data_IF_475948634453
#
_entry.id   IF_475948634453
#
_cell.length_a   1.000
_cell.length_b   1.000
_cell.length_c   1.000
_cell.angle_alpha   90.00
_cell.angle_beta   90.00
_cell.angle_gamma   90.00
#
_symmetry.space_group_name_H-M   'P 1'
#
loop_
_entity.id
_entity.type
_entity.pdbx_description
1 polymer ?
#
# COMPACT_ATOMS: atom_id res chain seq x y z
N UNK A 1 49.98 -21.32 25.88
CA UNK A 1 48.76 -21.59 27.00
C UNK A 1 48.05 -20.46 27.48
N UNK A 2 49.05 -18.87 27.65
CA UNK A 2 48.18 -18.05 28.52
C UNK A 2 47.48 -17.48 27.44
N UNK A 3 48.21 -17.15 26.06
CA UNK A 3 47.02 -16.83 25.18
C UNK A 3 45.63 -17.23 24.44
N UNK A 4 45.88 -18.45 24.15
CA UNK A 4 44.50 -19.53 24.28
C UNK A 4 43.64 -19.17 25.44
N UNK A 5 43.69 -18.71 27.20
CA UNK A 5 43.29 -19.05 28.10
C UNK A 5 42.17 -17.21 27.82
N UNK A 6 43.02 -16.41 27.45
CA UNK A 6 42.65 -15.21 27.27
C UNK A 6 41.72 -15.09 26.14
N UNK A 7 41.99 -16.09 24.73
CA UNK A 7 40.84 -15.83 24.16
C UNK A 7 39.89 -17.09 24.23
N UNK A 8 39.80 -17.46 24.99
CA UNK A 8 38.67 -18.70 25.54
C UNK A 8 37.66 -17.81 26.93
N UNK A 9 38.86 -16.95 27.12
CA UNK A 9 37.45 -16.46 28.35
C UNK A 9 37.03 -15.31 27.34
N UNK A 10 37.88 -14.51 26.40
CA UNK A 10 36.82 -13.21 25.56
C UNK A 10 35.26 -13.94 24.96
N UNK A 11 35.92 -15.27 24.30
CA UNK A 11 34.95 -16.03 23.61
C UNK A 11 33.61 -16.15 24.58
N UNK A 12 34.03 -16.91 25.52
CA UNK A 12 32.86 -17.11 26.86
C UNK A 12 32.27 -15.79 27.28
N UNK A 13 33.02 -15.00 27.46
CA UNK A 13 32.03 -13.51 27.93
C UNK A 13 31.58 -13.27 26.76
N UNK A 14 31.31 -12.85 25.13
CA UNK A 14 30.76 -12.79 23.97
C UNK A 14 29.74 -13.53 24.10
N UNK A 15 29.88 -15.49 23.90
CA UNK A 15 28.73 -16.18 24.26
C UNK A 15 27.52 -15.80 25.54
N UNK A 16 27.99 -15.84 26.51
CA UNK A 16 27.06 -14.62 27.50
C UNK A 16 26.33 -13.87 27.28
N UNK A 17 27.29 -12.75 26.73
CA UNK A 17 26.07 -11.55 26.56
C UNK A 17 25.18 -11.80 25.61
N UNK A 18 25.57 -12.51 23.88
CA UNK A 18 24.82 -13.21 22.89
C UNK A 18 23.69 -13.94 23.54
N UNK A 19 24.33 -14.47 24.51
CA UNK A 19 22.65 -15.35 25.42
C UNK A 19 21.61 -14.56 25.92
N UNK A 20 22.13 -13.66 26.43
CA UNK A 20 21.89 -12.70 27.74
C UNK A 20 20.49 -12.15 26.88
N UNK A 21 21.35 -11.64 25.54
CA UNK A 21 20.17 -10.61 24.32
C UNK A 21 19.47 -11.31 23.84
N UNK A 22 19.82 -12.79 24.05
CA UNK A 22 18.98 -13.66 23.13
C UNK A 22 17.74 -13.47 23.78
N UNK A 23 17.72 -13.88 25.00
CA UNK A 23 17.21 -14.20 26.12
C UNK A 23 16.01 -12.63 26.57
N UNK A 24 16.47 -11.44 26.63
CA UNK A 24 15.80 -10.25 26.91
C UNK A 24 14.81 -9.94 25.65
N UNK A 25 15.48 -10.06 24.27
CA UNK A 25 14.69 -10.04 23.15
C UNK A 25 13.44 -10.82 23.08
N UNK A 26 13.65 -12.20 23.25
CA UNK A 26 12.82 -13.53 23.65
C UNK A 26 11.40 -13.25 24.99
N UNK A 27 12.02 -12.46 26.13
CA UNK A 27 11.57 -12.17 26.95
C UNK A 27 10.61 -10.91 26.52
N UNK A 28 10.97 -9.75 26.30
CA UNK A 28 10.08 -9.06 25.71
C UNK A 28 8.94 -9.02 24.70
N UNK A 29 9.60 -9.90 23.53
CA UNK A 29 8.59 -10.76 22.72
C UNK A 29 7.43 -10.75 23.31
N UNK A 30 7.76 -12.13 23.95
CA UNK A 30 6.72 -13.05 24.72
C UNK A 30 5.37 -12.09 25.28
N UNK A 31 6.33 -11.36 26.25
CA UNK A 31 5.56 -10.19 27.19
C UNK A 31 4.38 -9.26 26.01
N UNK A 32 4.90 -8.39 25.14
CA UNK A 32 4.31 -8.25 23.97
C UNK A 32 3.00 -9.10 23.21
N UNK A 33 3.66 -9.83 23.32
CA UNK A 33 2.87 -11.00 22.58
C UNK A 33 1.34 -11.13 23.27
N UNK A 34 2.13 -11.56 24.64
CA UNK A 34 0.78 -11.54 25.63
C UNK A 34 0.01 -10.34 26.33
N UNK A 35 0.35 -9.15 25.91
CA UNK A 35 -0.34 -7.66 26.52
C UNK A 35 -1.52 -7.54 24.99
N UNK A 36 -0.63 -7.63 23.50
CA UNK A 36 -1.33 -7.54 22.19
C UNK A 36 -2.67 -8.71 22.31
N UNK A 37 -2.03 -10.05 22.54
CA UNK A 37 -3.86 -10.41 23.02
C UNK A 37 -4.76 -10.17 23.77
N UNK A 38 -4.27 -9.67 24.61
CA UNK A 38 -5.30 -9.08 25.41
C UNK A 38 -6.06 -7.68 24.77
N UNK A 39 -5.23 -6.52 24.34
CA UNK A 39 -6.04 -5.80 23.40
C UNK A 39 -6.42 -6.18 21.66
N UNK A 40 -6.18 -7.39 21.21
CA UNK A 40 -6.88 -8.02 20.17
C UNK A 40 -8.15 -8.30 20.35
N UNK A 41 -8.82 -8.15 21.38
CA UNK A 41 -10.75 -7.81 21.74
C UNK A 41 -11.13 -6.68 21.02
N UNK A 42 -10.23 -5.36 20.75
CA UNK A 42 -10.84 -3.94 20.44
C UNK A 42 -11.28 -3.95 19.22
N UNK A 43 -12.55 -3.40 18.89
CA UNK A 43 -12.79 -3.27 17.65
C UNK A 43 -12.24 -1.64 17.01
N UNK A 44 -11.12 -1.16 16.54
CA UNK A 44 -10.88 -0.21 16.08
C UNK A 44 -10.26 0.56 14.49
N UNK A 45 -11.22 1.16 14.01
CA UNK A 45 -10.65 1.93 12.97
C UNK A 45 -9.23 2.14 13.12
N UNK A 46 -8.31 2.30 11.95
CA UNK A 46 -6.64 1.90 11.93
C UNK A 46 -6.85 3.39 10.93
N UNK A 47 -7.12 4.65 11.53
CA UNK A 47 -7.16 5.68 10.93
C UNK A 47 -6.10 6.76 11.23
N UNK A 48 -5.22 6.67 12.29
CA UNK A 48 -4.69 7.50 13.21
C UNK A 48 -3.18 7.83 12.44
N UNK A 49 -2.18 8.80 12.47
CA UNK A 49 -0.74 9.41 12.06
C UNK A 49 0.01 8.60 12.73
N UNK A 50 -0.40 7.30 12.80
CA UNK A 50 1.17 6.69 13.35
C UNK A 50 1.30 5.96 11.60
N UNK A 51 2.87 5.69 11.43
CA UNK A 51 3.28 4.80 9.85
C UNK A 51 2.69 3.75 10.37
N UNK A 52 1.20 3.21 10.30
CA UNK A 52 0.94 1.56 10.46
C UNK A 52 1.03 0.95 9.42
N UNK A 53 1.40 1.85 8.33
CA UNK A 53 1.33 1.25 6.68
C UNK A 53 3.06 0.98 6.77
N UNK A 54 3.67 0.93 7.78
CA UNK A 54 5.11 0.86 7.54
C UNK A 54 5.67 -0.67 8.14
N UNK A 55 4.16 -0.96 8.76
CA UNK A 55 4.30 -2.56 10.00
C UNK A 55 3.92 -3.67 9.33
N UNK A 56 4.17 -4.75 10.09
CA UNK A 56 3.18 -6.03 9.67
C UNK A 56 1.96 -6.25 10.60
N UNK A 57 2.14 -6.10 11.90
CA UNK A 57 1.34 -6.55 12.56
C UNK A 57 0.19 -5.90 12.52
N UNK A 58 -0.31 -4.88 12.43
CA UNK A 58 -1.81 -4.16 12.32
C UNK A 58 -2.64 -4.69 11.50
N UNK A 59 -1.71 -4.26 10.12
CA UNK A 59 -2.34 -5.32 8.88
C UNK A 59 -2.88 -7.02 8.83
N UNK A 60 -1.77 -7.78 9.34
CA UNK A 60 -2.42 -9.67 9.75
C UNK A 60 -3.35 -9.33 10.67
N UNK A 61 -3.13 -8.50 12.13
CA UNK A 61 -4.32 -7.91 12.58
C UNK A 61 -5.73 -7.88 12.00
N UNK A 62 -5.88 -6.73 11.66
CA UNK A 62 -6.86 -6.44 10.38
C UNK A 62 -7.93 -7.73 9.45
N UNK A 63 -6.96 -7.97 8.91
CA UNK A 63 -6.95 -9.29 8.17
C UNK A 63 -7.33 -10.76 9.03
N UNK A 64 -7.62 -10.75 10.17
CA UNK A 64 -7.48 -12.20 11.26
C UNK A 64 -8.63 -11.75 11.17
N UNK A 65 -9.09 -10.46 11.85
CA UNK A 65 -10.41 -9.83 12.68
C UNK A 65 -11.72 -10.07 11.19
N UNK A 66 -11.15 -9.44 10.32
CA UNK A 66 -11.75 -9.60 9.02
C UNK A 66 -12.52 -8.01 8.36
N UNK A 67 -12.04 -7.33 9.19
CA UNK A 67 -11.73 -5.77 8.60
C UNK A 67 -11.67 -5.56 7.66
N UNK A 68 -11.51 -5.13 6.82
CA UNK A 68 -11.65 -4.39 5.68
C UNK A 68 -9.77 -3.73 5.12
N UNK A 69 -8.84 -4.50 4.33
CA UNK A 69 -7.61 -3.04 4.03
C UNK A 69 -8.09 -2.36 2.93
N UNK A 70 -7.99 -1.19 3.01
CA UNK A 70 -8.09 -0.66 1.83
C UNK A 70 -7.00 -0.06 1.48
N UNK A 71 -6.22 -0.50 0.29
CA UNK A 71 -4.90 -0.59 0.03
C UNK A 71 -4.69 0.71 -1.07
N UNK A 72 -4.14 1.77 -1.81
CA UNK A 72 -3.94 3.17 -2.04
C UNK A 72 -3.12 4.41 -1.73
N UNK A 73 -2.81 5.00 -2.24
CA UNK A 73 -1.92 6.10 -2.31
C UNK A 73 -2.70 7.52 -1.98
N UNK A 74 -2.45 8.64 -2.66
CA UNK A 74 -3.00 10.20 -1.67
C UNK A 74 -5.04 10.19 -1.88
N UNK A 75 -5.45 9.42 -3.04
CA UNK A 75 -6.69 9.36 -3.38
C UNK A 75 -7.59 9.24 -1.64
N UNK A 76 -6.66 8.20 -1.01
CA UNK A 76 -7.17 7.61 0.49
C UNK A 76 -7.56 8.73 1.37
N UNK A 77 -7.04 10.40 1.12
CA UNK A 77 -6.99 11.25 1.88
C UNK A 77 -7.81 12.70 1.38
N UNK A 78 -8.32 12.19 0.23
CA UNK A 78 -9.73 12.51 -0.35
C UNK A 78 -10.70 13.80 0.76
N UNK A 79 -10.29 14.82 0.51
CA UNK A 79 -11.50 15.60 1.66
C UNK A 79 -12.74 15.54 1.17
N UNK A 80 -13.50 14.43 1.03
CA UNK A 80 -14.80 14.84 1.28
C UNK A 80 -15.71 13.83 2.06
N UNK A 81 -16.75 13.74 2.35
CA UNK A 81 -17.64 13.42 3.13
C UNK A 81 -17.57 12.07 3.05
N UNK A 82 -17.79 11.33 1.49
CA UNK A 82 -17.88 10.42 1.20
C UNK A 82 -16.80 9.01 1.35
N UNK A 83 -15.38 9.80 1.77
CA UNK A 83 -14.03 9.62 1.96
C UNK A 83 -14.56 8.00 3.03
N UNK A 84 -13.75 6.65 2.51
CA UNK A 84 -14.29 5.32 3.38
C UNK A 84 -14.42 5.29 4.82
N UNK A 85 -13.58 6.21 5.41
CA UNK A 85 -13.11 5.78 6.94
C UNK A 85 -14.72 6.50 7.55
N UNK A 86 -15.82 7.29 6.59
CA UNK A 86 -16.78 7.63 7.26
C UNK A 86 -17.85 7.11 7.33
N UNK A 87 -17.73 6.06 5.93
CA UNK A 87 -18.74 4.97 5.72
C UNK A 87 -18.58 3.67 6.02
N UNK A 88 -17.72 3.41 6.98
CA UNK A 88 -17.63 1.93 7.33
C UNK A 88 -17.31 1.85 8.83
N UNK A 89 -17.79 0.85 9.57
CA UNK A 89 -18.77 -0.05 9.38
C UNK A 89 -20.24 0.68 8.87
N UNK A 90 -20.79 -0.55 7.50
CA UNK A 90 -22.11 -0.05 7.14
C UNK A 90 -22.45 -1.63 7.02
N UNK A 91 -24.31 -1.36 6.71
CA UNK A 91 -24.86 -1.84 7.10
C UNK A 91 -24.60 -3.09 5.92
N UNK A 92 -24.06 -2.79 4.71
CA UNK A 92 -23.94 -3.93 3.95
C UNK A 92 -22.39 -4.60 4.02
N UNK A 93 -21.72 -4.11 4.64
CA UNK A 93 -20.85 -4.39 5.26
C UNK A 93 -19.99 -4.08 6.39
N UNK A 94 -20.53 -4.97 7.45
CA UNK A 94 -20.38 -4.63 8.69
C UNK A 94 -18.58 -4.84 9.56
N UNK A 95 -17.70 -4.09 8.61
CA UNK A 95 -16.35 -4.45 9.06
C UNK A 95 -15.97 -3.10 9.31
N UNK A 96 -15.28 -2.61 9.61
CA UNK A 96 -14.06 -2.02 10.24
C UNK A 96 -13.13 -1.43 8.58
N UNK A 97 -12.85 -0.59 8.37
CA UNK A 97 -11.67 0.22 7.73
C UNK A 97 -9.79 0.51 8.14
N UNK A 98 -9.55 -0.23 7.58
CA UNK A 98 -7.94 0.03 7.46
C UNK A 98 -7.25 0.53 6.21
N UNK A 99 -7.17 1.81 6.05
CA UNK A 99 -6.73 2.99 4.92
C UNK A 99 -5.20 2.89 5.14
N UNK A 100 -4.52 1.97 3.87
CA UNK A 100 -3.11 1.48 3.49
C UNK A 100 -2.72 2.35 2.75
N UNK A 101 -1.31 3.45 2.81
CA UNK A 101 -1.40 4.26 1.48
C UNK A 101 -0.87 5.59 1.90
N UNK A 102 0.06 6.44 1.40
CA UNK A 102 0.10 7.27 1.07
C UNK A 102 0.57 8.28 -0.38
N UNK A 103 1.07 9.19 -0.65
CA UNK A 103 1.16 9.69 -1.88
C UNK A 103 2.66 8.94 -2.12
N UNK A 104 2.53 8.42 -3.41
CA UNK A 104 3.92 7.26 -3.80
C UNK A 104 3.65 6.32 -3.23
N UNK A 105 2.63 5.47 -3.11
CA UNK A 105 2.43 4.41 -3.08
C UNK A 105 1.68 3.70 -4.10
N UNK A 106 2.82 2.93 -4.64
CA UNK A 106 2.52 2.23 -6.33
C UNK A 106 2.66 0.56 -6.40
N UNK A 107 2.53 0.23 -7.10
CA UNK A 107 2.67 -1.39 -7.11
C UNK A 107 4.05 -1.98 -6.90
N UNK A 108 4.71 -1.71 -6.59
CA UNK A 108 6.12 -2.10 -6.17
C UNK A 108 5.94 -2.56 -4.90
N UNK A 109 5.50 -1.47 -4.37
CA UNK A 109 5.58 -1.50 -2.57
C UNK A 109 4.23 -1.94 -2.18
N UNK A 110 2.90 -2.29 -2.98
CA UNK A 110 1.66 -3.17 -2.45
C UNK A 110 2.15 -4.28 -2.98
N UNK A 111 3.39 -5.37 -4.13
CA UNK A 111 3.57 -6.08 -4.30
C UNK A 111 4.26 -6.74 -3.20
N UNK A 112 5.29 -5.85 -2.76
CA UNK A 112 6.15 -5.95 -1.35
C UNK A 112 5.53 -6.43 -0.19
N UNK A 113 4.54 -5.74 -0.05
CA UNK A 113 3.66 -6.11 0.97
C UNK A 113 2.40 -7.11 1.19
N UNK A 114 2.08 -7.51 0.05
CA UNK A 114 0.94 -8.30 -0.10
C UNK A 114 2.09 -9.64 0.05
N UNK A 115 3.00 -10.16 -1.13
CA UNK A 115 4.36 -11.18 -1.20
C UNK A 115 4.63 -10.92 0.56
N UNK A 116 4.32 -10.09 1.36
CA UNK A 116 5.14 -10.14 2.69
C UNK A 116 3.85 -11.03 3.78
N UNK A 117 2.56 -10.62 3.53
CA UNK A 117 1.51 -11.56 4.07
C UNK A 117 1.50 -12.91 3.61
N UNK A 118 0.89 -13.74 4.73
CA UNK A 118 1.18 -15.28 4.80
C UNK A 118 -0.17 -16.03 4.73
N UNK A 119 -0.35 -16.95 3.76
CA UNK A 119 -1.32 -17.73 3.32
C UNK A 119 -2.36 -18.48 4.49
N UNK A 120 -2.16 -17.90 5.46
CA UNK A 120 -3.02 -18.58 6.37
C UNK A 120 -4.42 -17.51 6.87
N UNK A 121 -4.24 -16.85 5.96
CA UNK A 121 -5.14 -15.67 6.27
C UNK A 121 -6.68 -15.80 5.42
N UNK A 122 -7.23 -17.26 5.72
CA UNK A 122 -8.01 -17.63 4.52
C UNK A 122 -9.58 -17.13 4.12
N UNK A 123 -9.89 -15.90 5.03
CA UNK A 123 -10.80 -14.66 4.10
C UNK A 123 -10.53 -13.50 4.73
N UNK A 124 -9.58 -12.71 3.17
CA UNK A 124 -9.09 -11.33 3.34
C UNK A 124 -10.11 -10.28 2.59
N UNK A 125 -10.26 -9.46 3.37
CA UNK A 125 -11.12 -8.33 2.53
C UNK A 125 -10.57 -7.63 2.42
N UNK A 126 -9.91 -7.49 0.96
CA UNK A 126 -9.06 -6.21 0.48
C UNK A 126 -9.44 -5.58 -0.93
N UNK A 127 -9.26 -4.55 -0.89
CA UNK A 127 -9.91 -3.83 -1.41
C UNK A 127 -8.16 -2.85 -2.20
N UNK A 128 -7.67 -2.99 -3.55
CA UNK A 128 -6.75 -1.83 -3.72
C UNK A 128 -6.89 -0.60 -5.49
N UNK A 129 -6.62 0.15 -4.56
CA UNK A 129 -6.86 0.89 -5.94
C UNK A 129 -5.57 1.29 -7.04
N UNK A 130 -5.93 0.73 -8.08
CA UNK A 130 -4.68 1.49 -9.29
C UNK A 130 -5.09 2.50 -9.48
N UNK A 131 -3.89 3.54 -9.66
CA UNK A 131 -4.62 4.69 -10.11
C UNK A 131 -3.81 5.39 -11.56
N UNK A 132 -4.43 5.53 -12.62
CA UNK A 132 -3.23 5.41 -13.87
C UNK A 132 -2.35 6.64 -13.87
N UNK A 133 -2.37 7.58 -13.22
CA UNK A 133 -1.03 8.61 -13.20
C UNK A 133 -0.06 8.04 -12.32
N UNK A 134 0.03 6.75 -11.90
CA UNK A 134 1.28 5.61 -11.60
C UNK A 134 1.84 5.35 -12.69
N UNK A 135 1.35 5.11 -13.93
CA UNK A 135 1.44 4.86 -15.39
C UNK A 135 2.15 6.19 -16.22
N UNK A 136 1.74 7.37 -15.66
CA UNK A 136 2.45 8.60 -16.35
C UNK A 136 4.21 8.76 -15.66
N UNK A 137 5.30 9.30 -16.83
CA UNK A 137 6.60 9.05 -16.76
C UNK A 137 7.49 7.74 -16.91
N UNK A 138 8.51 7.81 -16.91
CA UNK A 138 8.98 6.49 -17.56
C UNK A 138 9.63 5.06 -16.25
N UNK A 139 9.55 5.75 -14.93
CA UNK A 139 9.47 5.31 -13.85
C UNK A 139 8.69 5.74 -12.13
N UNK A 140 9.16 5.09 -11.63
CA UNK A 140 8.31 5.74 -10.13
C UNK A 140 9.25 6.32 -9.15
N UNK A 141 8.66 7.54 -8.76
CA UNK A 141 9.30 8.89 -8.69
C UNK A 141 10.06 7.76 -7.12
N UNK A 142 11.51 8.24 -7.13
CA UNK A 142 12.21 7.39 -6.34
C UNK A 142 12.40 7.98 -5.03
N UNK A 143 12.20 9.17 -4.97
CA UNK A 143 12.08 10.07 -3.71
C UNK A 143 10.46 9.54 -2.74
N UNK A 144 9.60 9.57 -3.48
CA UNK A 144 8.02 9.05 -3.13
C UNK A 144 7.88 7.61 -2.56
N UNK A 145 8.88 6.86 -3.45
CA UNK A 145 9.28 5.43 -2.90
C UNK A 145 9.67 4.97 -2.05
N UNK A 146 10.89 5.87 -1.63
CA UNK A 146 12.41 6.01 -0.48
C UNK A 146 11.39 6.28 0.51
N UNK A 147 10.04 7.15 1.22
CA UNK A 147 9.57 7.83 1.95
C UNK A 147 8.97 7.23 2.47
N UNK A 148 8.06 5.65 1.50
CA UNK A 148 7.03 5.03 1.71
C UNK A 148 7.62 3.37 2.07
N UNK A 149 9.12 2.86 1.76
CA UNK A 149 9.51 2.32 1.95
C UNK A 149 9.60 1.60 3.57
N UNK A 150 9.15 -0.03 3.36
CA UNK A 150 9.51 -0.45 4.64
C UNK A 150 10.52 -1.89 4.80
N UNK A 151 11.14 -1.75 5.00
CA UNK A 151 12.60 -2.35 5.65
C UNK A 151 11.73 -3.87 6.22
N UNK A 152 10.74 -3.77 7.04
CA UNK A 152 10.39 -4.68 7.57
C UNK A 152 9.26 -5.56 6.72
N UNK A 153 8.35 -4.88 6.02
CA UNK A 153 7.95 -5.44 4.90
C UNK A 153 8.61 -6.14 3.61
N UNK A 154 9.90 -5.23 3.24
CA UNK A 154 10.92 -6.06 2.32
C UNK A 154 11.75 -7.30 3.30
N UNK A 155 11.73 -7.41 4.16
CA UNK A 155 12.76 -8.02 4.76
C UNK A 155 11.88 -9.51 5.12
N UNK A 156 10.57 -9.36 5.83
CA UNK A 156 9.61 -10.16 6.10
C UNK A 156 8.69 -11.31 4.32
N UNK A 157 8.78 -10.24 3.31
CA UNK A 157 9.07 -10.56 2.19
C UNK A 157 9.79 -11.63 1.46
N UNK A 158 11.33 -11.35 1.82
CA UNK A 158 12.53 -12.37 1.39
C UNK A 158 12.18 -13.60 2.42
N UNK A 159 12.09 -13.72 2.95
CA UNK A 159 11.38 -14.66 4.07
C UNK A 159 10.31 -15.31 3.99
N UNK A 160 9.27 -15.43 2.58
CA UNK A 160 8.10 -15.87 2.38
C UNK A 160 8.59 -17.06 1.80
N UNK A 161 8.77 -18.54 1.71
CA UNK A 161 8.78 -19.57 1.49
C UNK A 161 8.02 -19.79 -0.11
N UNK A 162 6.75 -18.80 -0.32
CA UNK A 162 5.88 -19.04 -0.72
C UNK A 162 6.02 -18.17 -2.28
N UNK A 163 6.66 -17.43 -2.35
CA UNK A 163 7.74 -16.22 -3.44
C UNK A 163 8.50 -17.01 -3.57
N UNK A 164 8.49 -17.12 -4.97
CA UNK A 164 9.52 -17.64 -6.24
C UNK A 164 10.83 -16.81 -5.93
N UNK A 165 11.93 -17.09 -6.01
CA UNK A 165 13.31 -16.78 -6.39
C UNK A 165 13.52 -15.67 -7.43
N UNK A 166 12.43 -15.85 -8.59
CA UNK A 166 12.09 -14.67 -9.46
C UNK A 166 11.77 -13.59 -9.17
N UNK A 167 10.75 -13.23 -8.58
CA UNK A 167 9.65 -12.36 -7.68
C UNK A 167 11.13 -11.58 -6.35
N UNK A 168 11.78 -12.70 -6.00
CA UNK A 168 12.97 -11.72 -5.27
C UNK A 168 13.78 -11.00 -5.84
N UNK A 169 14.33 -11.42 -6.72
CA UNK A 169 15.57 -11.15 -7.57
C UNK A 169 14.42 -9.96 -8.16
N UNK A 170 13.40 -9.69 -8.66
CA UNK A 170 12.70 -8.57 -9.51
C UNK A 170 12.85 -7.52 -8.30
N UNK A 171 12.38 -7.66 -7.01
CA UNK A 171 12.18 -6.86 -5.85
C UNK A 171 13.98 -6.53 -5.62
N UNK A 172 14.46 -7.34 -5.38
CA UNK A 172 16.17 -6.70 -5.10
C UNK A 172 16.32 -5.52 -6.27
N UNK A 173 16.26 -5.96 -7.48
CA UNK A 173 16.35 -5.45 -8.71
C UNK A 173 16.00 -3.89 -8.23
N UNK A 174 14.74 -3.88 -8.42
CA UNK A 174 14.25 -2.69 -8.25
C UNK A 174 14.77 -1.84 -6.80
N UNK A 175 14.89 -2.30 -5.51
CA UNK A 175 15.59 -1.65 -4.63
C UNK A 175 16.60 -1.38 -5.19
N UNK A 176 17.79 -2.07 -5.48
CA UNK A 176 18.92 -1.57 -5.65
C UNK A 176 19.10 -0.62 -6.30
N UNK A 177 18.03 -0.02 -7.07
CA UNK A 177 18.10 0.95 -8.29
C UNK A 177 17.61 2.26 -7.45
N UNK A 178 16.38 1.77 -6.69
CA UNK A 178 14.93 3.22 -6.19
C UNK A 178 15.85 3.48 -4.91
N UNK A 179 16.51 2.72 -3.99
CA UNK A 179 17.61 3.14 -3.07
C UNK A 179 18.99 3.80 -3.47
N UNK A 180 19.05 3.80 -4.63
CA UNK A 180 20.60 4.51 -4.57
C UNK A 180 20.39 5.74 -4.00
N UNK A 181 22.00 6.38 -3.60
CA UNK A 181 21.57 7.67 -2.63
C UNK A 181 20.90 7.73 -1.52
N UNK A 182 19.88 6.55 -1.06
CA UNK A 182 19.48 6.80 0.02
C UNK A 182 20.25 6.34 1.19
N UNK A 183 20.72 7.38 2.05
CA UNK A 183 21.48 6.95 3.53
C UNK A 183 20.64 6.14 4.34
N UNK A 184 19.58 6.05 4.94
CA UNK A 184 18.74 5.49 5.71
C UNK A 184 18.61 4.02 5.20
N UNK A 185 18.39 3.46 4.03
CA UNK A 185 18.01 2.38 3.46
C UNK A 185 19.16 1.65 2.45
N UNK A 186 20.50 2.31 2.73
CA UNK A 186 22.00 1.37 2.29
C UNK A 186 22.03 0.01 2.50
N UNK A 187 21.43 -0.34 4.17
CA UNK A 187 21.82 -2.00 4.44
C UNK A 187 20.49 -2.81 3.63
N UNK A 188 19.27 -2.03 3.46
CA UNK A 188 17.96 -3.04 2.38
C UNK A 188 18.98 -2.72 1.01
N UNK A 189 19.47 -1.75 0.62
CA UNK A 189 20.39 -1.67 -0.71
C UNK A 189 21.45 -2.33 -0.61
N UNK A 190 22.47 -2.87 0.17
CA UNK A 190 23.30 -3.54 0.04
C UNK A 190 22.44 -5.45 0.23
N UNK A 191 21.56 -5.44 0.91
CA UNK A 191 20.64 -6.55 0.81
C UNK A 191 20.46 -6.73 -0.65
N UNK A 192 19.41 -6.35 -1.41
CA UNK A 192 19.91 -5.75 -2.42
C UNK A 192 20.58 -6.70 -3.57
N UNK A 193 21.23 -5.88 -3.41
CA UNK A 193 22.91 -6.14 -4.44
C UNK A 193 22.97 -7.80 -4.15
N UNK A 194 22.79 -8.13 -3.23
CA UNK A 194 23.03 -9.49 -3.04
C UNK A 194 22.07 -10.54 -3.25
N UNK A 195 20.75 -10.27 -3.24
CA UNK A 195 19.58 -11.18 -3.40
C UNK A 195 19.38 -11.58 -5.03
N UNK A 196 19.86 -10.07 -6.05
CA UNK A 196 19.41 -9.19 -7.30
C UNK A 196 19.90 -11.06 -8.35
N UNK A 197 21.17 -11.10 -7.78
CA UNK A 197 21.98 -12.22 -8.92
C UNK A 197 22.37 -13.15 -8.03
N UNK A 198 22.58 -14.56 -8.50
CA UNK A 198 22.53 -15.58 -8.09
C UNK A 198 23.94 -16.19 -8.89
N UNK A 199 25.22 -15.25 -7.57
CA UNK A 199 27.09 -16.11 -8.05
C UNK A 199 27.03 -17.11 -6.36
N UNK A 200 28.19 -17.70 -6.82
CA UNK A 200 28.57 -17.97 -5.78
C UNK A 200 29.41 -16.71 -4.74
N UNK A 201 29.53 -16.08 -5.01
CA UNK A 201 29.89 -14.85 -4.12
C UNK A 201 28.90 -14.34 -3.55
N UNK A 202 28.01 -14.60 -4.01
CA UNK A 202 26.33 -13.48 -3.63
C UNK A 202 26.04 -15.09 -2.04
N UNK A 203 26.46 -16.29 -2.76
CA UNK A 203 25.83 -16.83 -1.62
C UNK A 203 26.22 -17.08 -0.70
N UNK A 204 27.97 -17.06 -0.87
CA UNK A 204 28.78 -16.36 0.06
C UNK A 204 28.38 -15.22 1.30
N UNK A 205 28.18 -14.51 0.70
CA UNK A 205 27.77 -13.27 1.20
C UNK A 205 26.35 -13.30 2.05
N UNK A 206 25.32 -14.10 1.43
CA UNK A 206 23.90 -14.15 2.16
C UNK A 206 24.37 -15.23 3.02
N UNK A 207 25.05 -16.29 3.18
CA UNK A 207 25.49 -16.62 4.79
C UNK A 207 26.12 -16.07 5.63
N UNK A 208 26.96 -15.53 5.15
CA UNK A 208 27.82 -14.46 6.26
C UNK A 208 27.11 -13.46 6.86
N UNK A 209 26.40 -12.65 6.07
CA UNK A 209 25.16 -11.68 6.95
C UNK A 209 23.75 -12.16 7.09
N UNK A 210 23.61 -13.32 6.69
CA UNK A 210 22.49 -13.99 7.52
C UNK A 210 22.49 -13.64 9.05
N UNK A 211 22.83 -14.11 10.01
CA UNK A 211 22.93 -13.55 11.21
C UNK A 211 22.51 -12.30 11.97
N UNK A 212 22.99 -11.24 10.91
CA UNK A 212 22.98 -10.00 11.03
C UNK A 212 21.62 -9.44 10.68
N UNK A 213 21.01 -10.06 9.23
CA UNK A 213 19.26 -9.87 9.17
C UNK A 213 18.77 -10.28 9.72
N UNK A 214 19.01 -11.84 10.42
CA UNK A 214 18.21 -12.33 10.97
C UNK A 214 17.82 -11.47 12.50
N UNK A 215 18.81 -11.14 13.06
CA UNK A 215 18.48 -10.21 14.49
C UNK A 215 18.56 -9.18 14.09
N UNK A 216 18.63 -8.14 12.98
CA UNK A 216 17.76 -6.88 12.00
C UNK A 216 16.19 -7.50 12.00
N UNK A 217 15.78 -8.07 11.30
CA UNK A 217 14.53 -8.30 11.40
C UNK A 217 13.51 -9.01 12.61
N UNK A 218 13.81 -9.56 14.01
CA UNK A 218 13.75 -9.31 14.81
C UNK A 218 13.55 -8.50 15.45
N UNK A 219 14.41 -7.29 15.84
CA UNK A 219 14.18 -6.35 16.52
C UNK A 219 13.29 -5.38 15.59
N UNK A 220 13.16 -5.72 14.57
CA UNK A 220 12.37 -4.70 13.38
C UNK A 220 10.62 -5.34 13.67
N UNK A 221 10.42 -6.58 13.73
CA UNK A 221 8.92 -7.09 14.81
C UNK A 221 8.95 -6.74 15.98
N UNK A 222 9.86 -6.89 16.64
CA UNK A 222 9.88 -6.76 18.11
C UNK A 222 9.46 -4.96 17.92
N UNK A 223 9.88 -4.19 17.47
CA UNK A 223 9.72 -2.45 17.38
C UNK A 223 7.85 -2.07 16.73
N UNK A 224 7.58 -3.48 15.81
CA UNK A 224 6.66 -3.35 15.07
C UNK A 224 5.47 -3.68 16.01
N UNK A 225 5.71 -4.86 16.69
CA UNK A 225 4.94 -5.27 18.02
C UNK A 225 4.70 -4.51 18.91
N UNK A 226 5.59 -3.68 19.35
CA UNK A 226 5.57 -2.14 20.61
C UNK A 226 4.89 -0.87 20.05
N UNK A 227 5.11 -0.94 18.79
CA UNK A 227 4.09 0.41 17.89
C UNK A 227 2.75 -0.04 17.78
N UNK A 228 2.56 -0.95 17.60
CA UNK A 228 1.27 -1.94 17.48
C UNK A 228 0.80 -1.59 19.13
N UNK A 229 1.14 -1.99 19.97
CA UNK A 229 0.63 -2.51 21.41
C UNK A 229 0.50 -0.94 21.69
N UNK A 230 1.35 -0.15 21.55
CA UNK A 230 0.71 1.67 21.87
C UNK A 230 0.07 1.92 21.18
N UNK A 231 -0.61 2.04 20.23
CA UNK A 231 -1.16 2.25 19.52
C UNK A 231 -2.99 1.79 20.11
N UNK A 232 -3.23 0.64 20.02
CA UNK A 232 -4.25 -0.17 20.26
C UNK A 232 -4.70 0.02 22.21
N UNK A 233 -3.65 0.85 22.60
CA UNK A 233 -3.89 1.14 24.12
C UNK A 233 -4.41 2.38 24.12
N UNK A 234 -3.63 3.00 23.22
CA UNK A 234 -4.55 4.67 23.55
C UNK A 234 -5.22 4.46 22.46
N UNK A 235 -5.74 3.90 21.91
CA UNK A 235 -7.37 4.01 20.88
C UNK A 235 -8.89 3.43 21.24
N UNK A 236 -9.76 3.98 21.71
CA UNK A 236 -10.78 3.76 21.82
C UNK A 236 -11.22 2.90 21.31
N UNK A 237 -12.30 1.88 21.53
CA UNK A 237 -12.91 1.33 20.22
C UNK A 237 -14.07 1.99 19.37
N UNK A 238 -14.13 2.27 18.58
CA UNK A 238 -14.96 2.15 17.74
C UNK A 238 -15.90 1.04 17.24
N UNK A 239 -17.05 1.26 17.07
CA UNK A 239 -17.75 0.71 15.89
C UNK A 239 -18.76 0.52 16.23
N UNK A 240 -19.95 1.41 15.26
CA UNK A 240 -21.40 1.79 15.38
C UNK A 240 -21.50 1.78 13.95
N UNK A 241 -21.90 0.38 13.81
CA UNK A 241 -22.68 0.19 12.25
C UNK A 241 -23.82 1.25 11.31
N UNK A 242 -23.41 1.84 10.65
CA UNK A 242 -24.27 2.90 10.04
C UNK A 242 -24.83 2.50 8.90
N UNK A 243 -26.14 2.95 8.79
CA UNK A 243 -27.14 2.47 7.69
C UNK A 243 -26.92 3.65 6.90
N UNK A 244 -26.63 3.10 5.47
CA UNK A 244 -26.46 3.83 4.36
C UNK A 244 -27.42 3.50 3.20
N UNK A 245 -28.17 4.26 2.77
CA UNK A 245 -29.39 4.15 1.38
C UNK A 245 -28.12 4.45 0.50
N UNK A 246 -27.46 3.62 -0.45
CA UNK A 246 -26.49 4.16 -1.07
C UNK A 246 -27.77 5.42 -2.41
N UNK A 247 -28.70 5.06 -3.16
CA UNK A 247 -29.22 6.27 -3.71
C UNK A 247 -29.35 7.24 -3.18
N UNK A 248 -29.81 7.75 -1.98
CA UNK A 248 -29.78 8.73 -1.36
C UNK A 248 -28.03 9.50 -1.03
N UNK A 249 -27.28 8.61 -0.67
CA UNK A 249 -26.11 9.25 -0.90
C UNK A 249 -25.67 9.82 -2.09
N UNK A 250 -25.88 8.62 -3.14
CA UNK A 250 -25.38 9.20 -4.54
C UNK A 250 -26.41 10.65 -4.79
N UNK A 251 -27.47 10.42 -4.08
CA UNK A 251 -28.31 12.08 -4.53
C UNK A 251 -27.55 13.39 -3.97
N UNK A 252 -27.14 13.07 -2.09
CA UNK A 252 -26.41 14.06 -1.60
C UNK A 252 -25.20 14.54 -2.40
N UNK A 253 -23.93 13.51 -2.37
CA UNK A 253 -22.77 13.81 -2.92
C UNK A 253 -22.77 14.66 -4.72
N UNK A 254 -23.92 14.27 -5.19
CA UNK A 254 -23.95 15.26 -6.40
C UNK A 254 -24.21 16.64 -5.96
N UNK A 255 -25.03 16.66 -4.75
CA UNK A 255 -25.80 18.34 -4.25
C UNK A 255 -24.50 18.48 -3.85
N UNK A 256 -23.28 18.08 -3.01
CA UNK A 256 -22.15 18.32 -2.27
C UNK A 256 -21.27 18.75 -3.22
N UNK A 257 -21.22 18.07 -4.89
CA UNK A 257 -19.98 18.58 -5.69
C UNK A 257 -20.39 19.35 -6.72
N UNK A 258 -21.91 20.11 -6.79
CA UNK A 258 -22.36 20.97 -7.06
C UNK A 258 -22.29 22.36 -6.76
N UNK A 259 -22.31 22.44 -5.14
CA UNK A 259 -21.82 23.28 -4.43
C UNK A 259 -20.54 23.87 -4.29
N UNK A 260 -19.64 22.87 -4.05
CA UNK A 260 -17.79 22.72 -3.55
C UNK A 260 -17.12 23.20 -5.52
N UNK A 261 -17.82 23.09 -6.54
CA UNK A 261 -17.55 23.50 -7.75
C UNK A 261 -18.42 24.22 -8.50
N UNK A 262 -17.88 25.90 -8.25
CA UNK A 262 -18.24 26.64 -8.63
C UNK A 262 -18.00 27.47 -9.76
N UNK A 263 -16.93 27.70 -9.57
CA UNK A 263 -15.86 28.78 -10.35
C UNK A 263 -15.11 27.90 -12.00
N UNK A 264 -15.21 26.66 -11.86
CA UNK A 264 -14.92 26.10 -13.40
C UNK A 264 -15.56 25.24 -13.97
N UNK A 265 -15.61 24.83 -15.15
CA UNK A 265 -16.05 23.42 -16.08
C UNK A 265 -15.41 22.51 -15.99
N UNK A 266 -14.06 21.98 -15.13
CA UNK A 266 -14.14 20.48 -14.87
C UNK A 266 -14.69 19.86 -13.52
N UNK A 267 -15.17 20.23 -12.95
CA UNK A 267 -15.95 19.92 -12.23
C UNK A 267 -15.17 19.42 -10.89
N UNK A 268 -13.95 20.47 -10.80
CA UNK A 268 -12.83 20.29 -9.68
C UNK A 268 -13.52 21.16 -8.59
N UNK A 269 -13.06 21.23 -7.49
CA UNK A 269 -13.47 21.80 -5.99
C UNK A 269 -12.85 23.64 -6.06
N UNK A 270 -13.14 24.40 -5.79
CA UNK A 270 -13.47 25.77 -5.88
C UNK A 270 -11.63 26.15 -5.75
N UNK A 271 -11.43 26.13 -4.58
CA UNK A 271 -9.94 26.15 -4.08
C UNK A 271 -8.68 25.65 -4.70
N UNK A 272 -9.06 24.31 -4.94
CA UNK A 272 -8.06 23.18 -5.52
C UNK A 272 -7.56 24.50 -7.18
N UNK A 273 -9.02 24.73 -8.10
CA UNK A 273 -8.88 25.30 -9.11
C UNK A 273 -8.37 26.58 -9.14
N UNK A 274 -8.79 27.51 -8.26
CA UNK A 274 -8.04 28.65 -7.63
C UNK A 274 -6.32 28.53 -7.89
N UNK A 275 -6.03 27.20 -7.16
CA UNK A 275 -4.89 27.20 -6.86
C UNK A 275 -3.40 26.66 -7.70
N UNK A 276 -4.41 25.67 -8.22
CA UNK A 276 -3.47 25.02 -8.85
C UNK A 276 -3.74 24.98 -10.03
N UNK A 277 -5.08 25.73 -10.71
CA UNK A 277 -5.33 25.82 -12.43
C UNK A 277 -5.27 26.82 -12.95
N UNK A 278 -6.01 27.79 -12.28
CA UNK A 278 -6.80 29.02 -13.07
C UNK A 278 -5.33 30.19 -13.20
N UNK A 279 -4.39 30.08 -12.98
CA UNK A 279 -3.01 30.87 -13.24
C UNK A 279 -2.34 29.94 -14.22
N UNK A 280 -2.45 28.47 -14.57
CA UNK A 280 -1.59 27.79 -15.04
C UNK A 280 -2.16 27.34 -16.64
N UNK A 281 -3.16 27.70 -16.96
CA UNK A 281 -4.08 27.16 -17.66
C UNK A 281 -3.45 27.00 -19.15
N UNK A 282 -2.21 28.07 -19.48
CA UNK A 282 -1.45 27.84 -20.97
C UNK A 282 -0.51 26.83 -20.66
N UNK A 283 0.05 26.91 -19.80
CA UNK A 283 1.03 25.98 -19.41
C UNK A 283 0.70 24.34 -19.02
N UNK A 284 -0.86 23.85 -18.76
CA UNK A 284 -1.10 23.01 -18.24
C UNK A 284 -1.55 22.13 -20.46
N UNK A 285 -1.43 22.95 -21.20
CA UNK A 285 -2.37 22.50 -22.52
C UNK A 285 -1.32 21.96 -23.11
N UNK A 286 -1.52 20.33 -24.03
CA UNK A 286 -0.45 19.44 -24.28
C UNK A 286 0.55 19.73 -23.29
N UNK A 287 0.70 19.51 -22.27
CA UNK A 287 1.73 19.23 -21.18
C UNK A 287 2.18 17.57 -21.46
N UNK A 288 1.05 16.88 -21.72
CA UNK A 288 1.30 14.86 -21.35
C UNK A 288 0.85 14.34 -22.97
N UNK A 289 1.31 15.32 -23.94
CA UNK A 289 1.07 15.17 -25.32
C UNK A 289 1.94 13.75 -25.53
N UNK A 290 3.12 13.91 -25.38
CA UNK A 290 4.29 12.72 -25.25
C UNK A 290 4.32 11.94 -24.87
N UNK A 291 3.53 11.69 -23.54
CA UNK A 291 2.86 10.69 -22.70
C UNK A 291 2.75 9.07 -22.86
N UNK A 292 3.54 8.10 -22.59
CA UNK A 292 3.31 6.60 -23.10
C UNK A 292 2.65 5.97 -21.82
N UNK A 293 1.46 5.63 -21.74
CA UNK A 293 1.28 5.11 -20.18
C UNK A 293 1.85 3.93 -20.24
N UNK A 294 1.85 3.26 -21.35
CA UNK A 294 2.31 1.69 -21.52
C UNK A 294 3.60 1.02 -21.57
N UNK A 295 4.33 2.40 -21.33
CA UNK A 295 6.03 2.72 -21.66
C UNK A 295 6.68 3.21 -20.36
N UNK A 296 6.00 2.70 -19.17
CA UNK A 296 6.14 2.96 -17.71
C UNK A 296 7.06 1.75 -16.96
N UNK A 297 7.98 1.71 -16.05
CA UNK A 297 8.45 1.17 -15.38
C UNK A 297 7.44 0.10 -14.40
N UNK A 298 5.93 0.81 -14.13
CA UNK A 298 4.78 1.17 -13.07
C UNK A 298 4.57 -0.13 -14.04
N UNK A 299 4.21 -0.47 -15.49
CA UNK A 299 4.04 -1.44 -16.22
C UNK A 299 4.19 -3.25 -15.54
N UNK A 300 5.80 -3.14 -15.46
CA UNK A 300 6.71 -4.38 -14.55
C UNK A 300 6.07 -4.26 -13.16
N UNK A 301 5.88 -3.32 -12.61
CA UNK A 301 5.31 -3.45 -11.20
C UNK A 301 4.00 -3.85 -10.82
N UNK A 302 3.40 -3.55 -11.65
CA UNK A 302 1.58 -3.92 -11.88
C UNK A 302 1.80 -5.59 -12.09
N UNK A 303 2.26 -6.14 -13.13
CA UNK A 303 2.47 -7.50 -13.56
C UNK A 303 3.23 -8.57 -12.24
N UNK A 304 4.16 -7.81 -11.07
CA UNK A 304 4.58 -8.12 -10.52
C UNK A 304 3.13 -8.17 -9.15
N UNK A 305 2.88 -7.30 -9.31
CA UNK A 305 1.64 -6.67 -7.90
C UNK A 305 0.69 -8.14 -8.26
N UNK A 306 0.18 -9.06 -9.63
CA UNK A 306 -0.76 -9.63 -9.99
C UNK A 306 -0.06 -11.14 -9.05
N UNK A 307 1.07 -11.24 -9.95
CA UNK A 307 1.92 -12.25 -9.32
C UNK A 307 1.90 -12.57 -7.95
N UNK A 308 1.83 -11.25 -7.29
CA UNK A 308 2.04 -11.47 -5.52
C UNK A 308 0.68 -11.58 -5.19
N UNK A 309 -0.32 -11.08 -5.34
CA UNK A 309 -1.43 -10.72 -5.17
C UNK A 309 -2.60 -12.97 -5.40
N UNK A 310 -1.68 -13.55 -6.62
CA UNK A 310 -2.36 -14.89 -6.66
C UNK A 310 -1.15 -15.78 -5.49
N UNK A 311 0.53 -15.38 -5.49
CA UNK A 311 1.05 -16.34 -5.47
C UNK A 311 0.46 -16.48 -3.30
N UNK A 312 0.19 -15.03 -2.61
CA UNK A 312 -0.37 -15.06 -1.13
C UNK A 312 -1.93 -15.64 -0.88
N UNK A 313 -2.17 -16.45 -1.11
CA UNK A 313 -3.74 -16.92 -1.45
C UNK A 313 -4.99 -15.56 -1.24
N UNK A 314 -4.16 -14.35 -1.40
CA UNK A 314 -4.66 -12.85 -1.04
C UNK A 314 -5.57 -12.47 -2.48
N UNK A 315 -6.77 -12.69 -2.61
CA UNK A 315 -7.20 -12.29 -4.00
C UNK A 315 -8.11 -10.65 -3.28
N UNK A 316 -7.17 -9.53 -3.88
CA UNK A 316 -7.78 -8.28 -3.73
C UNK A 316 -8.81 -7.88 -4.69
N UNK A 317 -9.83 -7.28 -4.43
CA UNK A 317 -10.69 -6.31 -5.37
C UNK A 317 -10.21 -5.34 -5.71
N UNK A 318 -9.33 -5.78 -7.25
CA UNK A 318 -8.87 -4.23 -7.44
C UNK A 318 -9.73 -3.19 -8.06
N UNK A 319 -9.93 -1.74 -7.64
CA UNK A 319 -10.07 -0.76 -8.52
C UNK A 319 -9.44 0.11 -8.85
N UNK A 320 -9.86 -0.24 -10.35
CA UNK A 320 -8.94 1.02 -11.73
C UNK A 320 -9.79 1.73 -11.27
N UNK A 321 -8.89 3.36 -10.36
CA UNK A 321 -9.48 4.31 -10.74
C UNK A 321 -8.99 4.81 -11.92
N UNK A 322 -10.55 6.21 -12.13
CA UNK A 322 -10.47 6.47 -14.06
C UNK A 322 -9.61 8.28 -13.72
N UNK A 323 -9.99 8.66 -14.52
CA UNK A 323 -9.22 10.22 -13.87
C UNK A 323 -10.55 11.51 -14.77
N UNK A 324 -10.10 12.69 -14.21
CA UNK A 324 -10.94 13.59 -14.94
C UNK A 324 -10.19 13.87 -15.99
N UNK A 325 -11.74 13.24 -16.75
CA UNK A 325 -11.27 13.28 -18.69
C UNK A 325 -11.29 14.64 -19.06
N UNK A 326 -11.87 16.06 -18.81
CA UNK A 326 -11.83 16.87 -19.27
C UNK A 326 -11.02 17.79 -19.01
N UNK A 327 -9.84 17.24 -17.71
CA UNK A 327 -8.21 17.85 -17.05
C UNK A 327 -7.59 17.41 -18.13
N UNK A 328 -7.50 15.65 -18.01
CA UNK A 328 -6.40 14.67 -19.17
C UNK A 328 -6.73 15.12 -20.70
N UNK A 329 -8.03 15.27 -21.11
CA UNK A 329 -8.03 15.52 -22.40
C UNK A 329 -7.38 17.18 -22.82
N UNK A 330 -7.14 18.27 -21.80
CA UNK A 330 -6.76 19.44 -21.69
C UNK A 330 -5.36 19.47 -22.17
N UNK A 331 -4.35 18.56 -21.25
CA UNK A 331 -3.05 18.39 -20.58
C UNK A 331 -2.59 17.38 -21.71
N UNK A 332 -3.37 16.83 -23.18
CA UNK A 332 -2.76 16.47 -24.44
C UNK A 332 -2.76 14.86 -24.03
N UNK A 333 -3.35 14.39 -22.67
CA UNK A 333 -2.80 12.45 -22.70
C UNK A 333 -4.61 12.00 -23.20
N UNK A 334 -4.55 12.27 -24.48
CA UNK A 334 -6.10 11.75 -24.87
C UNK A 334 -6.48 10.60 -24.23
N UNK A 335 -8.06 10.58 -24.33
CA UNK A 335 -8.78 9.15 -23.95
C UNK A 335 -8.47 7.60 -24.74
N UNK A 336 -7.85 8.18 -25.78
CA UNK A 336 -7.25 6.88 -26.58
C UNK A 336 -6.04 6.06 -25.71
N UNK A 337 -5.22 7.01 -25.31
CA UNK A 337 -3.83 6.51 -24.60
C UNK A 337 -4.55 5.44 -22.97
N UNK A 338 -5.57 6.61 -22.22
CA UNK A 338 -6.27 6.35 -21.25
C UNK A 338 -6.80 4.72 -21.45
N UNK A 339 -7.32 4.54 -22.24
CA UNK A 339 -8.48 3.36 -22.84
C UNK A 339 -7.30 2.40 -22.60
N UNK A 340 -6.47 2.15 -23.49
CA UNK A 340 -5.25 0.91 -23.67
C UNK A 340 -4.45 1.00 -22.79
N UNK A 341 -4.44 2.11 -21.57
CA UNK A 341 -3.71 1.48 -20.24
C UNK A 341 -4.96 0.97 -19.35
N UNK A 342 -6.22 1.17 -19.62
CA UNK A 342 -7.74 0.58 -18.76
C UNK A 342 -7.46 -0.78 -19.66
N UNK A 343 -7.35 -0.74 -20.70
CA UNK A 343 -8.00 -2.62 -21.28
C UNK A 343 -6.26 -3.17 -20.87
N UNK A 344 -5.08 -3.19 -21.10
CA UNK A 344 -4.22 -3.32 -20.69
C UNK A 344 -4.39 -4.25 -19.12
N UNK A 345 -4.49 -3.11 -17.90
CA UNK A 345 -4.68 -3.33 -16.88
C UNK A 345 -5.94 -4.56 -16.63
N UNK A 346 -6.83 -4.58 -16.95
CA UNK A 346 -8.23 -5.30 -17.01
C UNK A 346 -7.33 -7.22 -17.69
N UNK A 347 -7.16 -7.04 -19.18
CA UNK A 347 -6.50 -7.89 -19.79
C UNK A 347 -5.61 -8.54 -18.63
N UNK A 348 -4.66 -8.19 -18.12
CA UNK A 348 -3.17 -8.82 -17.15
C UNK A 348 -4.37 -9.61 -15.94
N UNK A 349 -4.99 -8.41 -15.59
CA UNK A 349 -5.66 -9.38 -14.09
C UNK A 349 -6.99 -10.53 -14.32
N UNK A 350 -7.51 -10.36 -15.62
CA UNK A 350 -8.25 -11.21 -15.89
C UNK A 350 -7.27 -12.56 -16.55
N UNK A 351 -6.20 -12.27 -16.64
CA UNK A 351 -5.62 -13.80 -16.64
C UNK A 351 -5.31 -14.32 -15.20
N UNK A 352 -5.01 -13.69 -14.14
CA UNK A 352 -5.07 -14.22 -13.19
C UNK A 352 -6.12 -14.65 -12.47
N UNK A 353 -7.48 -14.34 -12.51
CA UNK A 353 -8.43 -14.43 -12.17
C UNK A 353 -8.99 -13.49 -10.90
N UNK A 354 -8.06 -12.43 -11.19
CA UNK A 354 -8.40 -11.34 -9.61
C UNK A 354 -9.91 -10.42 -10.19
N UNK A 355 -10.63 -10.52 -9.16
CA UNK A 355 -11.61 -9.22 -9.71
C UNK A 355 -11.74 -7.81 -9.43
N UNK A 356 -12.35 -7.49 -10.26
CA UNK A 356 -12.11 -5.77 -10.08
C UNK A 356 -13.32 -5.23 -10.62
N UNK A 357 -13.15 -3.84 -10.47
CA UNK A 357 -14.16 -2.14 -10.78
C UNK A 357 -13.71 -1.77 -11.76
N UNK A 358 -13.30 -1.58 -12.92
CA UNK A 358 -13.57 -0.39 -13.62
C UNK A 358 -14.08 1.20 -13.71
N UNK A 359 -13.56 2.04 -13.54
CA UNK A 359 -14.59 3.49 -13.10
C UNK A 359 -14.06 3.96 -14.73
N UNK A 360 -13.80 3.41 -15.78
CA UNK A 360 -12.95 4.52 -17.37
C UNK A 360 -14.84 5.19 -17.87
N UNK A 361 -15.64 4.42 -17.22
CA UNK A 361 -16.94 4.88 -17.69
C UNK A 361 -17.47 6.69 -17.04
N UNK A 362 -16.79 6.61 -15.96
CA UNK A 362 -17.35 7.47 -14.89
C UNK A 362 -16.07 9.03 -15.61
N UNK A 363 -14.85 9.03 -16.14
CA UNK A 363 -13.88 9.75 -16.38
C UNK A 363 -14.78 11.42 -16.91
N UNK A 364 -15.98 11.18 -17.36
CA UNK A 364 -16.50 12.72 -17.54
C UNK A 364 -17.88 12.80 -16.85
N UNK A 365 -17.85 12.44 -15.76
CA UNK A 365 -19.01 12.20 -15.09
C UNK A 365 -19.15 13.31 -14.11
N UNK A 366 -19.34 14.11 -13.62
CA UNK A 366 -19.76 16.18 -12.95
C UNK A 366 -19.69 15.37 -11.31
N UNK A 367 -18.33 15.83 -10.72
CA UNK A 367 -18.43 15.71 -9.64
C UNK A 367 -17.72 13.78 -8.99
N UNK A 368 -17.82 13.53 -9.85
CA UNK A 368 -17.13 11.63 -9.84
C UNK A 368 -15.48 12.28 -8.98
N UNK A 369 -14.63 13.21 -9.39
CA UNK A 369 -13.57 13.30 -9.36
C UNK A 369 -13.72 14.66 -8.00
N UNK A 370 -13.06 14.93 -6.79
CA UNK A 370 -12.74 16.29 -5.88
C UNK A 370 -12.04 17.26 -6.90
N UNK A 371 -10.56 16.38 -7.14
CA UNK A 371 -9.90 17.12 -8.32
C UNK A 371 -9.41 17.00 -9.46
N UNK A 372 -8.01 17.13 -9.94
CA UNK A 372 -8.04 16.28 -11.26
C UNK A 372 -7.67 14.47 -11.81
N UNK A 373 -7.53 14.17 -10.21
CA UNK A 373 -7.00 13.21 -10.19
C UNK A 373 -7.52 12.13 -8.94
N UNK A 374 -8.25 12.28 -7.91
CA UNK A 374 -8.64 11.79 -6.59
C UNK A 374 -10.49 11.48 -6.50
N UNK A 375 -10.59 10.77 -6.38
CA UNK A 375 -11.95 10.33 -6.45
C UNK A 375 -12.62 11.46 -5.32
N UNK A 376 -13.76 11.73 -5.88
CA UNK A 376 -14.69 13.06 -4.86
C UNK A 376 -15.83 12.09 -4.48
N UNK A 377 -16.52 12.96 -4.35
CA UNK A 377 -18.21 12.78 -3.99
C UNK A 377 -18.84 11.94 -4.74
N UNK A 378 -19.14 11.74 -6.17
CA UNK A 378 -19.86 10.07 -6.18
C UNK A 378 -18.94 9.08 -6.65
N UNK A 379 -18.02 9.91 -7.08
CA UNK A 379 -16.69 8.68 -7.26
C UNK A 379 -16.56 7.45 -6.13
N UNK A 380 -15.87 8.03 -4.63
CA UNK A 380 -16.08 7.50 -3.21
C UNK A 380 -17.69 7.09 -3.08
N UNK A 381 -18.59 7.48 -3.34
CA UNK A 381 -20.00 6.97 -3.18
C UNK A 381 -19.67 6.00 -3.81
N UNK A 382 -20.04 5.50 -5.32
CA UNK A 382 -20.09 4.49 -5.90
C UNK A 382 -18.66 3.31 -6.04
N UNK A 383 -17.39 3.72 -5.14
CA UNK A 383 -16.90 2.65 -5.21
C UNK A 383 -16.98 1.79 -4.01
N UNK A 384 -17.37 2.72 -2.75
CA UNK A 384 -17.82 2.34 -1.33
C UNK A 384 -18.85 1.12 -1.13
N UNK A 385 -20.01 1.84 -2.49
CA UNK A 385 -21.11 1.06 -2.38
C UNK A 385 -20.85 -0.48 -3.55
N UNK A 386 -19.67 -0.22 -4.22
CA UNK A 386 -19.59 -1.39 -5.14
C UNK A 386 -18.49 -3.05 -3.80
N UNK A 387 -17.73 -1.79 -3.01
CA UNK A 387 -17.02 -2.84 -2.08
C UNK A 387 -17.50 -3.39 -1.34
N UNK A 388 -18.21 -2.42 -0.50
CA UNK A 388 -19.56 -3.30 0.08
C UNK A 388 -20.10 -4.80 -0.32
N UNK A 389 -20.78 -4.45 -1.66
CA UNK A 389 -21.24 -4.89 -2.22
C UNK A 389 -20.47 -6.63 -2.54
N UNK A 390 -19.69 -6.40 -3.47
CA UNK A 390 -18.23 -7.41 -3.46
C UNK A 390 -17.86 -8.47 -1.94
N UNK A 391 -18.00 -7.88 -0.84
CA UNK A 391 -17.43 -8.44 -0.06
C UNK A 391 -18.97 -8.85 1.15
N UNK A 392 -19.75 -8.83 0.83
CA UNK A 392 -21.03 -9.38 1.36
C UNK A 392 -21.22 -10.33 0.63
N UNK A 393 -21.04 -10.96 -0.40
CA UNK A 393 -21.71 -12.05 -1.08
C UNK A 393 -20.19 -13.07 -0.71
N UNK A 394 -19.25 -13.10 -0.15
CA UNK A 394 -17.98 -13.59 0.35
C UNK A 394 -18.11 -13.94 2.04
#
# INVERSE_FOLDING_TARGET
MHHYRKIYKCLNIIGIVVIAVAVILCSCTMWLDWELAILDDKHVNLDSNIRKDSGMYLLQRSLKKGDLLLIGSSELSAPVEQNPINLYPNNELPANINKIGHAYQQCLLDGIMLGALRKDDSVNKIALIVSPQWFEGSDIDKKGFQSNFSELQFLTFLRNDCIADTSKKYVCGRLYELLDDDKANGESRFLSLIYKDKTVVNDVLKLIFYPYYELKYRLLVLKDKYRAYRFLKDTEETSTVKYINWDEAMKKASLQGEEACTNNNLFVYDEYYTKYIANRLDSLANISKNEELLNSREIDDFNFLLEMSNTSVIKPYFVFMSTNGLYYDYRGLDRVKRIALYDYLQKETDKWGIPYLDLREYEYEPYFYCDVMHLGWKGWTLVNEKISKHFRQI
#
